data_IF_120778451154
#
_entry.id   IF_120778451154
#
_cell.length_a   1.000
_cell.length_b   1.000
_cell.length_c   1.000
_cell.angle_alpha   90.00
_cell.angle_beta   90.00
_cell.angle_gamma   90.00
#
_symmetry.space_group_name_H-M   'P 1'
#
loop_
_entity.id
_entity.type
_entity.pdbx_description
1 polymer ?
#
# COMPACT_ATOMS: atom_id res chain seq x y z
N UNK A 1 -59.63 -15.51 5.56
CA UNK A 1 -58.82 -16.33 5.01
C UNK A 1 -57.67 -15.73 5.42
N UNK A 2 -57.55 -17.01 6.22
CA UNK A 2 -55.82 -16.96 6.87
C UNK A 2 -55.17 -17.86 5.98
N UNK A 3 -53.83 -17.57 5.40
CA UNK A 3 -53.21 -18.53 4.84
C UNK A 3 -52.04 -19.13 5.47
N UNK A 4 -51.92 -20.49 6.64
CA UNK A 4 -51.22 -20.67 7.27
C UNK A 4 -50.22 -20.94 6.52
N UNK A 5 -48.92 -19.72 6.09
CA UNK A 5 -47.78 -20.29 6.11
C UNK A 5 -47.03 -20.95 7.00
N UNK A 6 -47.89 -22.40 6.93
CA UNK A 6 -47.06 -23.30 7.96
C UNK A 6 -46.30 -24.26 7.30
N UNK A 7 -44.66 -24.01 6.65
CA UNK A 7 -43.78 -25.52 6.78
C UNK A 7 -42.30 -24.75 5.47
N UNK A 8 -41.84 -23.60 5.85
CA UNK A 8 -40.23 -23.08 5.28
C UNK A 8 -39.18 -23.37 5.87
N UNK A 9 -38.80 -23.99 7.09
CA UNK A 9 -38.02 -24.19 7.93
C UNK A 9 -36.61 -24.87 7.12
N UNK A 10 -36.64 -25.38 5.91
CA UNK A 10 -35.75 -25.84 5.94
C UNK A 10 -34.64 -25.08 4.45
N UNK A 11 -34.96 -24.68 3.64
CA UNK A 11 -34.62 -23.19 2.67
C UNK A 11 -33.91 -22.26 3.54
N UNK A 12 -34.09 -21.86 4.76
CA UNK A 12 -33.61 -20.85 5.21
C UNK A 12 -31.98 -21.41 5.54
N UNK A 13 -32.08 -22.29 5.79
CA UNK A 13 -30.96 -23.43 6.58
C UNK A 13 -29.73 -23.33 5.63
N UNK A 14 -30.13 -23.38 4.48
CA UNK A 14 -29.09 -23.90 3.37
C UNK A 14 -28.31 -22.55 2.28
N UNK A 15 -29.13 -21.60 2.32
CA UNK A 15 -29.41 -20.17 2.02
C UNK A 15 -27.86 -19.55 2.72
N UNK A 16 -28.39 -19.54 4.63
CA UNK A 16 -27.51 -18.99 5.09
C UNK A 16 -25.84 -19.51 5.12
N UNK A 17 -25.72 -21.08 5.10
CA UNK A 17 -24.77 -21.76 5.48
C UNK A 17 -24.36 -21.57 4.07
N UNK A 18 -24.72 -20.87 3.16
CA UNK A 18 -23.67 -20.68 1.54
C UNK A 18 -23.06 -19.68 1.90
N UNK A 19 -24.07 -18.78 2.25
CA UNK A 19 -23.25 -16.96 2.51
C UNK A 19 -22.55 -16.75 3.15
N UNK A 20 -22.29 -17.71 4.50
CA UNK A 20 -21.12 -17.71 5.65
C UNK A 20 -19.92 -18.03 4.81
N UNK A 21 -20.23 -19.12 4.14
CA UNK A 21 -19.20 -19.95 3.42
C UNK A 21 -18.62 -18.71 2.83
N UNK A 22 -19.08 -17.94 1.99
CA UNK A 22 -18.89 -17.19 0.69
C UNK A 22 -17.84 -16.10 1.31
N UNK A 23 -18.37 -15.52 2.80
CA UNK A 23 -17.66 -14.62 3.04
C UNK A 23 -16.24 -14.86 3.69
N UNK A 24 -16.17 -16.20 4.12
CA UNK A 24 -14.87 -16.71 4.50
C UNK A 24 -14.42 -16.71 3.74
N UNK A 25 -14.30 -17.24 2.47
CA UNK A 25 -13.91 -17.25 1.17
C UNK A 25 -13.40 -16.31 0.97
N UNK A 26 -14.14 -15.03 0.45
CA UNK A 26 -13.83 -13.42 0.60
C UNK A 26 -12.92 -13.14 1.51
N UNK A 27 -13.00 -13.53 2.84
CA UNK A 27 -11.90 -12.76 3.73
C UNK A 27 -10.62 -13.52 3.47
N UNK A 28 -10.82 -15.46 3.35
CA UNK A 28 -9.55 -15.37 3.50
C UNK A 28 -8.57 -15.59 2.19
N UNK A 29 -9.13 -15.10 0.78
CA UNK A 29 -8.76 -14.96 -0.71
C UNK A 29 -7.97 -13.46 -0.07
N UNK A 30 -8.75 -12.27 0.43
CA UNK A 30 -8.08 -10.99 0.74
C UNK A 30 -7.11 -10.85 1.83
N UNK A 31 -7.05 -11.71 2.54
CA UNK A 31 -5.55 -12.30 3.49
C UNK A 31 -4.84 -12.71 2.71
N UNK A 32 -5.04 -13.91 1.42
CA UNK A 32 -3.84 -14.51 0.43
C UNK A 32 -3.11 -13.21 0.28
N UNK A 33 -4.10 -12.61 -0.67
CA UNK A 33 -3.78 -11.62 -1.54
C UNK A 33 -2.90 -10.76 -0.78
N UNK A 34 -3.09 -9.64 0.61
CA UNK A 34 -2.13 -9.45 1.25
C UNK A 34 -1.02 -9.73 1.55
N UNK A 35 -0.98 -10.98 1.99
CA UNK A 35 0.46 -12.21 2.30
C UNK A 35 1.36 -11.73 0.92
N UNK A 36 0.29 -12.10 -0.43
CA UNK A 36 1.53 -12.33 -1.68
C UNK A 36 1.95 -10.51 -2.02
N UNK A 37 1.29 -9.31 -1.69
CA UNK A 37 1.45 -8.28 -1.95
C UNK A 37 3.11 -8.09 -1.85
N UNK A 38 3.79 -8.32 -1.17
CA UNK A 38 5.51 -8.59 -0.83
C UNK A 38 6.27 -9.32 -2.32
N UNK A 39 5.66 -10.11 -3.29
CA UNK A 39 5.59 -11.42 -4.13
C UNK A 39 5.98 -10.51 -5.59
N UNK A 40 6.51 -11.24 -6.30
CA UNK A 40 6.32 -11.06 -7.68
C UNK A 40 4.83 -11.65 -7.75
N UNK A 41 4.22 -11.02 -9.04
CA UNK A 41 3.31 -11.64 -9.58
C UNK A 41 3.51 -12.43 -10.60
N UNK A 42 2.67 -13.41 -9.69
CA UNK A 42 2.76 -14.98 -10.32
C UNK A 42 1.55 -15.62 -10.93
N UNK A 43 1.56 -17.15 -10.90
CA UNK A 43 0.03 -17.71 -11.59
C UNK A 43 -0.68 -17.66 -9.83
N UNK A 44 -0.38 -17.90 -9.36
CA UNK A 44 -1.37 -18.00 -7.56
C UNK A 44 -1.97 -16.41 -7.26
N UNK A 45 -0.60 -15.42 -7.54
CA UNK A 45 -1.66 -14.02 -7.20
C UNK A 45 -3.09 -13.66 -8.13
N UNK A 46 -2.49 -14.43 -9.31
CA UNK A 46 -3.89 -13.92 -10.42
C UNK A 46 -5.19 -15.00 -9.74
N UNK A 47 -4.71 -16.18 -9.52
CA UNK A 47 -5.74 -16.71 -9.09
C UNK A 47 -6.34 -16.41 -7.25
N UNK A 48 -5.52 -16.01 -6.57
CA UNK A 48 -6.21 -15.92 -5.37
C UNK A 48 -6.75 -13.94 -5.97
N UNK A 49 -6.28 -12.93 -6.54
CA UNK A 49 -7.17 -11.70 -7.65
C UNK A 49 -8.49 -12.22 -7.58
N UNK A 50 -8.51 -13.36 -8.87
CA UNK A 50 -9.81 -13.57 -9.39
C UNK A 50 -10.58 -14.55 -8.07
N UNK A 51 -10.25 -14.94 -7.30
CA UNK A 51 -10.92 -15.57 -6.66
C UNK A 51 -11.61 -14.40 -5.42
N UNK A 52 -10.77 -13.66 -5.15
CA UNK A 52 -11.33 -12.33 -4.17
C UNK A 52 -12.54 -11.72 -4.47
N UNK A 53 -11.96 -11.28 -6.41
CA UNK A 53 -13.17 -10.80 -6.94
C UNK A 53 -14.25 -11.46 -6.98
N UNK A 54 -14.25 -12.67 -7.56
CA UNK A 54 -15.81 -13.31 -7.37
C UNK A 54 -16.16 -13.53 -6.38
N UNK A 55 -15.85 -13.96 -5.75
CA UNK A 55 -16.18 -14.15 -4.14
C UNK A 55 -16.89 -13.18 -3.68
N UNK A 56 -16.47 -11.87 -4.09
CA UNK A 56 -16.94 -10.61 -3.17
C UNK A 56 -18.35 -10.65 -4.31
N UNK A 57 -18.22 -10.53 -5.52
CA UNK A 57 -19.34 -10.76 -6.56
C UNK A 57 -20.70 -11.46 -6.05
N UNK A 58 -20.06 -12.54 -5.95
CA UNK A 58 -21.17 -13.75 -5.43
C UNK A 58 -21.77 -13.09 -4.13
N UNK A 59 -21.02 -12.53 -3.02
CA UNK A 59 -21.37 -12.07 -1.90
C UNK A 59 -22.26 -10.65 -1.82
N UNK A 60 -21.83 -10.30 -2.94
CA UNK A 60 -22.68 -8.75 -3.03
C UNK A 60 -23.94 -8.84 -3.59
N UNK A 61 -24.10 -9.95 -4.71
CA UNK A 61 -25.61 -10.73 -5.19
C UNK A 61 -26.12 -11.01 -3.87
N UNK A 62 -25.30 -12.11 -3.04
CA UNK A 62 -26.29 -13.32 -2.06
C UNK A 62 -26.42 -12.47 -1.28
N UNK A 63 -26.11 -11.48 -0.26
CA UNK A 63 -26.48 -10.33 0.26
C UNK A 63 -27.58 -8.92 -0.40
N UNK A 64 -27.25 -8.82 -1.27
CA UNK A 64 -27.69 -7.67 -1.98
C UNK A 64 -27.50 -6.64 -1.64
N UNK A 65 -26.36 -6.23 -1.54
CA UNK A 65 -25.76 -4.87 -1.03
C UNK A 65 -25.70 -3.71 -1.80
N UNK A 66 -26.16 -3.65 -2.70
CA UNK A 66 -26.73 -2.60 -3.85
C UNK A 66 -27.84 -1.83 -3.06
N UNK A 67 -28.66 -2.97 -2.57
CA UNK A 67 -30.58 -2.48 -1.88
C UNK A 67 -29.78 -1.36 -0.33
N UNK A 68 -28.86 -1.84 0.92
CA UNK A 68 -28.52 -1.06 1.21
C UNK A 68 -27.71 0.17 1.23
N UNK A 69 -27.27 -0.27 0.34
CA UNK A 69 -26.39 1.59 -0.43
C UNK A 69 -27.09 2.93 0.24
N UNK A 70 -26.95 3.62 0.73
CA UNK A 70 -27.04 4.89 0.87
C UNK A 70 -26.05 5.85 0.82
N UNK A 71 -26.75 6.66 0.19
CA UNK A 71 -26.09 8.08 -0.24
C UNK A 71 -25.82 8.63 0.58
N UNK A 72 -24.64 8.39 1.32
CA UNK A 72 -24.25 9.23 3.12
C UNK A 72 -22.71 10.54 2.38
N UNK A 73 -23.28 11.68 1.94
CA UNK A 73 -22.57 12.73 1.85
C UNK A 73 -21.18 12.91 2.91
N UNK A 74 -20.02 11.83 2.91
CA UNK A 74 -19.57 11.61 3.50
C UNK A 74 -18.05 11.62 2.80
N UNK A 75 -16.85 12.25 3.87
CA UNK A 75 -15.88 12.39 2.66
C UNK A 75 -15.17 11.09 2.66
N UNK A 76 -16.14 9.59 3.23
CA UNK A 76 -15.87 8.46 2.99
C UNK A 76 -16.13 7.90 1.77
N UNK A 77 -16.97 8.51 1.27
CA UNK A 77 -17.77 8.09 -0.25
C UNK A 77 -17.21 8.89 -0.85
N UNK A 78 -16.71 9.89 -0.89
CA UNK A 78 -16.09 10.87 -2.02
C UNK A 78 -15.17 10.17 -2.13
N UNK A 79 -14.09 9.62 -1.26
CA UNK A 79 -13.08 8.78 -1.33
C UNK A 79 -12.91 8.06 -2.36
N UNK A 80 -14.19 6.84 -2.51
CA UNK A 80 -14.21 5.72 -2.66
C UNK A 80 -14.51 6.26 -4.72
N UNK A 81 -15.35 7.27 -4.58
CA UNK A 81 -15.41 8.06 -5.71
C UNK A 81 -14.86 8.61 -6.42
N UNK A 82 -13.59 9.36 -5.81
CA UNK A 82 -12.65 9.37 -6.42
C UNK A 82 -11.60 8.58 -6.90
N UNK A 83 -11.32 7.68 -6.10
CA UNK A 83 -10.78 6.01 -6.89
C UNK A 83 -11.48 5.84 -7.99
N UNK A 84 -12.01 5.46 -8.17
CA UNK A 84 -13.48 5.00 -9.36
C UNK A 84 -13.19 6.27 -10.06
N UNK A 85 -13.28 7.41 -10.01
CA UNK A 85 -13.05 8.31 -11.07
C UNK A 85 -11.84 8.43 -11.31
N UNK A 86 -10.86 8.10 -11.18
CA UNK A 86 -9.41 8.15 -11.50
C UNK A 86 -9.43 7.18 -12.47
N UNK A 87 -9.70 6.05 -12.12
CA UNK A 87 -9.74 5.03 -13.56
C UNK A 87 -10.43 5.41 -14.35
N UNK A 88 -11.69 6.19 -14.17
CA UNK A 88 -12.35 6.85 -15.57
C UNK A 88 -12.05 7.88 -16.07
N UNK A 89 -10.72 8.51 -15.27
CA UNK A 89 -9.92 9.80 -16.25
C UNK A 89 -9.37 8.72 -17.60
N UNK A 90 -8.97 7.69 -17.72
CA UNK A 90 -8.73 6.85 -18.74
C UNK A 90 -9.24 6.78 -20.25
N UNK A 91 -10.88 6.76 -19.72
CA UNK A 91 -11.59 6.83 -20.35
C UNK A 91 -11.89 7.97 -21.08
N UNK A 92 -11.91 9.31 -20.26
CA UNK A 92 -12.19 10.35 -20.95
C UNK A 92 -11.30 10.99 -21.31
N UNK A 93 -9.87 10.63 -21.07
CA UNK A 93 -8.40 11.14 -21.89
C UNK A 93 -8.38 10.10 -23.50
N UNK A 94 -8.91 8.97 -23.73
CA UNK A 94 -9.07 8.68 -24.27
C UNK A 94 -9.59 8.99 -25.97
N UNK A 95 -10.13 9.85 -25.93
CA UNK A 95 -10.61 10.67 -26.79
C UNK A 95 -9.92 11.84 -27.17
N UNK A 96 -8.85 11.94 -26.46
CA UNK A 96 -7.52 13.46 -26.61
C UNK A 96 -6.06 12.42 -26.89
N UNK A 97 -6.32 10.85 -26.97
CA UNK A 97 -5.14 10.59 -27.01
C UNK A 97 -4.58 10.50 -28.97
N UNK A 98 -3.45 10.92 -29.26
CA UNK A 98 -3.35 10.46 -30.34
C UNK A 98 -3.00 8.99 -31.19
N UNK A 99 -1.90 8.47 -30.24
CA UNK A 99 -1.89 6.80 -30.03
C UNK A 99 -3.01 5.84 -28.72
N UNK A 100 -3.06 4.83 -28.98
CA UNK A 100 -3.59 3.99 -28.29
C UNK A 100 -3.08 2.62 -27.70
N UNK A 101 -2.22 2.43 -28.41
CA UNK A 101 -1.20 0.99 -28.47
C UNK A 101 -0.90 0.52 -26.69
N UNK A 102 -0.55 1.58 -25.53
CA UNK A 102 -0.68 1.41 -24.30
C UNK A 102 -1.93 1.52 -23.69
N UNK A 103 -3.36 1.52 -24.37
CA UNK A 103 -4.46 2.14 -23.45
C UNK A 103 -5.03 0.63 -22.69
N UNK A 104 -4.78 -0.76 -23.61
CA UNK A 104 -5.43 -1.20 -22.97
C UNK A 104 -4.38 -2.57 -21.14
N UNK A 105 -2.98 -2.09 -21.47
CA UNK A 105 -1.75 -2.31 -20.33
C UNK A 105 -1.88 -1.61 -19.53
N UNK A 106 -1.82 -0.44 -19.53
CA UNK A 106 -2.43 0.89 -18.40
C UNK A 106 -3.94 0.11 -17.76
N UNK A 107 -4.78 0.35 -18.67
CA UNK A 107 -6.42 -0.29 -18.14
C UNK A 107 -6.14 -1.01 -17.12
N UNK A 108 -5.41 -2.58 -17.02
CA UNK A 108 -4.97 -3.75 -16.68
C UNK A 108 -4.88 -3.36 -15.63
N UNK A 109 -3.63 -2.65 -15.56
CA UNK A 109 -2.61 -2.08 -14.38
C UNK A 109 -3.38 -1.20 -13.53
N UNK A 110 -4.04 -0.43 -13.72
CA UNK A 110 -5.60 0.50 -12.95
C UNK A 110 -6.75 -0.06 -12.22
N UNK A 111 -6.71 -1.35 -13.29
CA UNK A 111 -8.12 -2.04 -12.99
C UNK A 111 -8.48 -2.26 -11.18
N UNK A 112 -7.37 -2.39 -10.31
CA UNK A 112 -7.53 -2.38 -8.63
C UNK A 112 -8.16 -1.10 -8.53
N UNK A 113 -7.74 0.00 -9.01
CA UNK A 113 -8.67 1.31 -8.79
C UNK A 113 -9.85 1.12 -8.06
N UNK A 114 -10.68 0.42 -9.97
CA UNK A 114 -12.01 0.42 -9.92
C UNK A 114 -12.63 -0.79 -8.61
N UNK A 115 -12.08 -1.79 -8.89
CA UNK A 115 -12.76 -2.95 -7.83
C UNK A 115 -12.59 -2.64 -6.40
N UNK A 116 -11.72 -1.67 -5.78
CA UNK A 116 -11.50 -1.16 -5.01
C UNK A 116 -12.49 0.01 -4.59
N UNK A 117 -12.33 0.69 -5.32
CA UNK A 117 -13.68 1.67 -5.42
C UNK A 117 -14.84 1.12 -4.95
N UNK A 118 -15.50 0.31 -5.87
CA UNK A 118 -16.51 -0.73 -5.43
C UNK A 118 -16.58 -1.54 -4.12
N UNK A 119 -15.48 -1.89 -4.04
CA UNK A 119 -15.59 -2.71 -2.68
C UNK A 119 -16.09 -1.94 -1.51
N UNK A 120 -15.24 -0.35 -1.51
CA UNK A 120 -14.89 0.73 -1.01
C UNK A 120 -16.48 1.18 -0.67
N UNK A 121 -17.24 1.64 -1.61
CA UNK A 121 -18.79 1.97 -1.72
C UNK A 121 -19.67 0.92 -1.02
N UNK A 122 -19.39 -0.23 -1.18
CA UNK A 122 -20.46 -1.51 -1.25
C UNK A 122 -20.32 -2.03 0.04
N UNK A 123 -18.83 -2.00 0.94
CA UNK A 123 -18.55 -1.96 2.28
C UNK A 123 -17.93 -3.87 1.46
N UNK A 124 -17.23 -3.94 2.89
CA UNK A 124 -16.89 -5.50 3.39
C UNK A 124 -18.07 -6.39 4.28
N UNK A 125 -17.76 -7.43 4.46
CA UNK A 125 -18.77 -8.74 5.39
C UNK A 125 -18.04 -8.28 6.61
N UNK A 126 -18.78 -8.66 7.97
CA UNK A 126 -18.63 -7.75 9.37
C UNK A 126 -17.40 -9.08 9.79
N UNK A 127 -16.57 -9.89 9.01
CA UNK A 127 -15.67 -10.64 9.44
C UNK A 127 -14.00 -10.10 9.17
N UNK A 128 -13.89 -8.88 8.19
CA UNK A 128 -13.14 -8.13 8.24
C UNK A 128 -12.51 -7.28 9.27
N UNK A 129 -11.33 -7.63 9.93
CA UNK A 129 -10.59 -7.19 10.83
C UNK A 129 -9.59 -6.26 10.90
N UNK A 130 -8.94 -5.39 11.30
CA UNK A 130 -8.17 -4.74 11.03
C UNK A 130 -6.65 -5.40 11.50
N UNK A 131 -7.09 -5.85 12.96
CA UNK A 131 -5.79 -6.90 13.33
C UNK A 131 -5.53 -7.70 12.46
N UNK A 132 -6.51 -8.71 11.67
CA UNK A 132 -6.16 -10.17 10.58
C UNK A 132 -5.15 -9.46 9.83
N UNK A 133 -5.21 -8.14 9.26
CA UNK A 133 -4.45 -7.60 7.95
C UNK A 133 -3.32 -6.84 8.85
N UNK A 134 -3.31 -6.59 10.27
CA UNK A 134 -1.74 -6.07 10.50
C UNK A 134 -0.89 -7.70 11.12
N UNK A 135 -1.53 -8.39 11.13
CA UNK A 135 -0.80 -9.76 11.63
C UNK A 135 -0.67 -10.08 10.48
N UNK A 136 -1.09 -10.46 9.16
CA UNK A 136 -1.03 -10.95 7.80
C UNK A 136 0.97 -9.89 7.17
N UNK A 137 0.45 -9.04 7.96
CA UNK A 137 1.56 -8.09 7.27
C UNK A 137 2.91 -8.12 8.11
N UNK A 138 2.66 -8.30 9.41
CA UNK A 138 3.43 -8.51 10.36
C UNK A 138 4.32 -10.12 10.10
N UNK A 139 3.12 -10.86 9.71
CA UNK A 139 4.06 -12.53 10.00
C UNK A 139 4.53 -12.59 8.50
N UNK A 140 4.32 -12.32 7.33
CA UNK A 140 4.71 -12.23 6.40
C UNK A 140 5.94 -11.71 6.16
N UNK A 141 6.30 -10.51 6.65
CA UNK A 141 7.51 -9.47 6.74
C UNK A 141 8.35 -10.67 7.72
N UNK A 142 8.23 -10.97 8.42
CA UNK A 142 9.24 -11.68 9.52
C UNK A 142 9.67 -12.87 8.49
N UNK A 143 8.31 -14.14 8.11
CA UNK A 143 8.90 -14.84 7.36
C UNK A 143 9.70 -14.33 6.26
N UNK A 144 9.26 -13.53 5.42
CA UNK A 144 9.98 -13.48 4.21
C UNK A 144 11.39 -12.76 4.26
N UNK A 145 11.38 -11.90 5.27
CA UNK A 145 12.87 -11.75 5.93
C UNK A 145 13.65 -12.63 6.82
N UNK A 146 13.12 -13.45 7.21
CA UNK A 146 13.83 -14.58 7.46
C UNK A 146 14.30 -15.76 6.55
N UNK A 147 13.41 -15.91 5.67
CA UNK A 147 13.41 -16.66 4.45
C UNK A 147 14.90 -16.00 3.74
N UNK A 148 14.97 -14.39 3.70
CA UNK A 148 16.13 -14.06 2.45
C UNK A 148 17.66 -14.01 3.02
N UNK A 149 17.40 -13.77 4.62
CA UNK A 149 18.64 -13.82 5.55
C UNK A 149 18.63 -14.94 5.66
N UNK A 150 18.18 -16.48 5.76
CA UNK A 150 18.80 -17.54 5.09
C UNK A 150 19.70 -18.19 3.82
N UNK A 151 19.08 -17.35 2.95
CA UNK A 151 19.86 -17.72 1.74
C UNK A 151 20.97 -16.73 1.15
N UNK A 152 21.76 -15.97 2.94
CA UNK A 152 22.94 -15.05 2.19
C UNK A 152 23.95 -15.53 2.46
N UNK A 153 23.88 -16.78 3.22
CA UNK A 153 24.75 -18.23 3.88
C UNK A 153 25.85 -17.57 5.13
N UNK A 154 26.98 -18.20 4.96
CA UNK A 154 28.12 -17.92 6.31
C UNK A 154 28.98 -16.57 5.04
N UNK A 155 29.11 -16.63 3.99
CA UNK A 155 29.53 -15.92 2.82
C UNK A 155 29.20 -14.16 2.70
N UNK A 156 28.32 -14.15 3.53
CA UNK A 156 27.60 -12.72 3.32
C UNK A 156 28.59 -12.14 5.00
N UNK A 157 29.15 -12.72 5.73
CA UNK A 157 30.44 -11.85 6.95
C UNK A 157 31.56 -11.87 6.11
N UNK A 158 31.99 -12.36 4.72
CA UNK A 158 33.32 -12.33 4.59
C UNK A 158 32.87 -11.20 3.50
N UNK A 159 31.81 -10.42 2.79
CA UNK A 159 31.77 -9.82 1.48
C UNK A 159 31.68 -8.57 2.03
N UNK A 160 32.47 -7.90 0.97
CA UNK A 160 31.90 -6.31 1.05
C UNK A 160 30.98 -5.43 0.45
N UNK A 161 30.26 -6.92 -0.26
CA UNK A 161 29.51 -6.62 -1.09
C UNK A 161 27.69 -7.11 -0.41
N UNK A 162 27.69 -6.72 0.92
CA UNK A 162 26.47 -7.91 1.18
C UNK A 162 25.00 -7.25 0.79
N UNK A 163 24.96 -5.94 0.42
CA UNK A 163 23.39 -5.54 0.11
C UNK A 163 23.75 -5.39 -1.31
N UNK A 164 24.36 -5.98 -2.57
CA UNK A 164 24.40 -6.34 -3.77
C UNK A 164 24.02 -7.67 -3.38
N UNK A 165 24.28 -8.93 -2.73
CA UNK A 165 24.24 -10.13 -2.97
C UNK A 165 22.76 -9.86 -2.51
N UNK A 166 22.19 -9.14 -1.07
CA UNK A 166 20.89 -9.25 -0.78
C UNK A 166 19.71 -8.95 -1.71
N UNK A 167 20.32 -7.77 -2.38
CA UNK A 167 19.59 -7.23 -3.57
C UNK A 167 19.19 -8.44 -4.21
N UNK A 168 20.23 -9.43 -5.23
CA UNK A 168 19.98 -10.05 -6.03
C UNK A 168 19.04 -11.23 -5.58
N UNK A 169 19.42 -11.46 -4.22
CA UNK A 169 18.38 -12.92 -3.25
C UNK A 169 16.90 -12.28 -3.14
N UNK A 170 16.85 -11.18 -2.92
CA UNK A 170 15.47 -10.08 -2.69
C UNK A 170 15.02 -10.51 -4.17
N UNK A 171 15.36 -9.91 -5.58
CA UNK A 171 15.29 -10.15 -6.98
C UNK A 171 14.86 -11.34 -7.19
N UNK A 172 15.95 -12.60 -7.29
CA UNK A 172 15.21 -13.95 -7.46
C UNK A 172 14.10 -14.15 -6.85
N UNK A 173 13.60 -13.94 -5.41
CA UNK A 173 12.75 -14.93 -4.64
C UNK A 173 11.49 -14.18 -4.33
N UNK A 174 11.51 -12.48 -3.75
CA UNK A 174 10.58 -11.61 -3.38
C UNK A 174 9.62 -10.74 -4.60
N UNK A 175 10.63 -9.59 -4.91
CA UNK A 175 10.01 -8.53 -5.76
C UNK A 175 11.32 -7.29 -5.28
N UNK A 176 10.82 -6.12 -6.46
CA UNK A 176 11.84 -5.14 -6.34
C UNK A 176 11.72 -4.71 -5.03
N UNK A 177 12.68 -4.12 -4.35
CA UNK A 177 13.48 -2.72 -3.22
C UNK A 177 11.87 -1.90 -2.96
N UNK A 178 11.50 -1.53 -4.40
CA UNK A 178 10.23 -0.38 -3.84
C UNK A 178 8.85 -1.48 -2.93
N UNK A 179 8.84 -2.45 -3.39
CA UNK A 179 7.29 -2.91 -2.85
C UNK A 179 7.64 -3.44 -1.91
N UNK A 180 8.85 -3.94 -1.33
CA UNK A 180 9.51 -4.78 -0.75
C UNK A 180 9.61 -3.81 0.92
N UNK A 181 10.42 -2.48 0.58
CA UNK A 181 10.26 -1.54 1.47
C UNK A 181 9.60 -0.87 1.93
N UNK A 182 8.48 -0.86 0.95
CA UNK A 182 6.79 -0.23 1.25
C UNK A 182 5.98 -1.14 2.37
N UNK A 183 6.32 -2.58 1.94
CA UNK A 183 5.40 -3.42 2.68
C UNK A 183 6.48 -3.64 4.45
N UNK A 184 7.76 -3.59 4.17
CA UNK A 184 8.23 -3.60 5.84
C UNK A 184 7.75 -2.37 6.39
N UNK A 185 7.76 -1.25 5.84
CA UNK A 185 7.46 -0.21 6.63
C UNK A 185 5.65 -0.18 6.84
N UNK A 186 5.18 -0.83 6.45
CA UNK A 186 3.15 -0.82 6.47
C UNK A 186 3.42 -1.49 7.86
N UNK A 187 4.51 -2.57 7.65
CA UNK A 187 4.24 -3.75 8.95
C UNK A 187 5.14 -3.18 9.76
N UNK A 188 5.63 -2.46 10.35
CA UNK A 188 6.64 -1.17 11.13
C UNK A 188 4.91 -0.60 11.63
N UNK A 189 4.18 -0.08 10.76
CA UNK A 189 2.90 1.11 11.15
C UNK A 189 2.11 0.08 11.72
N UNK A 190 1.69 -1.31 11.40
CA UNK A 190 1.00 -2.30 11.45
C UNK A 190 1.14 -3.03 12.99
N UNK A 191 2.51 -3.16 13.35
CA UNK A 191 2.66 -3.69 14.54
C UNK A 191 2.69 -2.43 15.95
N UNK A 192 3.03 -1.27 15.52
CA UNK A 192 2.59 0.12 16.68
C UNK A 192 1.26 0.36 16.55
N UNK A 193 0.48 0.00 15.58
CA UNK A 193 -1.20 -0.13 15.88
C UNK A 193 -1.45 -1.19 16.68
N UNK A 194 -0.86 -2.28 16.47
CA UNK A 194 -1.16 -3.87 17.46
C UNK A 194 -0.66 -3.04 19.22
N UNK A 195 0.35 -2.87 18.86
CA UNK A 195 0.77 -2.50 20.69
C UNK A 195 0.22 -1.42 20.71
N UNK A 196 -0.32 -0.22 20.03
CA UNK A 196 -0.86 1.25 20.88
C UNK A 196 -2.31 0.64 20.92
N UNK A 197 -2.76 0.60 19.93
CA UNK A 197 -4.28 0.12 19.88
C UNK A 197 -5.31 -0.99 20.04
N UNK A 198 -4.94 -2.52 20.96
CA UNK A 198 -5.39 -3.46 21.10
C UNK A 198 -5.10 -3.88 22.34
N UNK A 199 -5.41 -4.73 22.85
CA UNK A 199 -5.48 -5.37 24.32
C UNK A 199 -4.27 -6.26 24.21
N UNK A 200 -3.45 -6.49 23.02
CA UNK A 200 -2.22 -7.05 23.40
C UNK A 200 -1.55 -6.31 24.34
N UNK A 201 -1.46 -5.67 24.50
CA UNK A 201 -0.51 -4.53 26.00
C UNK A 201 -0.66 -5.18 27.12
N UNK A 202 -1.52 -6.53 27.36
CA UNK A 202 -1.63 -7.18 28.33
C UNK A 202 -1.00 -8.57 28.13
N UNK A 203 -0.25 -9.12 26.93
CA UNK A 203 -0.18 -10.06 26.62
C UNK A 203 1.93 -9.83 26.47
N UNK A 204 2.63 -10.28 27.54
CA UNK A 204 3.66 -10.09 27.24
C UNK A 204 4.68 -10.49 26.15
N UNK A 205 4.19 -11.82 25.99
CA UNK A 205 4.42 -12.67 24.95
C UNK A 205 4.09 -12.04 23.58
N UNK A 206 3.47 -12.23 22.98
CA UNK A 206 3.11 -10.93 22.18
C UNK A 206 3.55 -10.00 21.39
N UNK A 207 3.76 -9.20 23.12
CA UNK A 207 4.91 -7.99 22.94
C UNK A 207 6.36 -8.22 22.57
N UNK A 208 6.95 -8.92 23.04
CA UNK A 208 8.28 -9.94 22.17
C UNK A 208 8.56 -10.60 21.20
N UNK A 209 6.94 -11.02 20.55
CA UNK A 209 6.58 -11.75 19.10
C UNK A 209 6.73 -10.43 18.52
N UNK A 210 6.07 -9.44 18.86
CA UNK A 210 6.08 -8.20 17.65
C UNK A 210 7.38 -7.45 17.72
N UNK A 211 7.98 -7.34 18.68
CA UNK A 211 9.58 -6.38 18.92
C UNK A 211 10.88 -7.53 18.19
N UNK A 212 10.51 -9.06 17.73
CA UNK A 212 11.38 -9.43 17.25
C UNK A 212 11.52 -9.27 16.22
N UNK A 213 9.52 -9.10 15.35
CA UNK A 213 9.32 -9.06 14.20
C UNK A 213 10.27 -7.46 13.64
N UNK A 214 9.81 -6.56 14.67
CA UNK A 214 10.25 -5.68 14.35
C UNK A 214 12.06 -5.54 13.89
N UNK A 215 12.25 -6.13 14.67
CA UNK A 215 13.98 -5.88 14.97
C UNK A 215 14.41 -7.21 12.95
N UNK A 216 13.68 -8.44 12.97
CA UNK A 216 13.74 -8.74 11.34
C UNK A 216 13.76 -7.72 10.49
N UNK A 217 12.64 -6.97 10.27
CA UNK A 217 11.66 -6.07 9.76
C UNK A 217 13.10 -5.04 9.11
N UNK A 218 13.52 -4.41 10.46
CA UNK A 218 14.37 -3.20 10.05
C UNK A 218 15.90 -3.83 9.46
N UNK A 219 16.22 -5.31 10.36
CA UNK A 219 17.24 -5.38 9.36
C UNK A 219 17.52 -5.65 7.91
N UNK A 220 16.13 -6.04 7.28
CA UNK A 220 16.01 -6.32 6.26
C UNK A 220 15.73 -4.83 5.44
N UNK A 221 15.28 -4.08 5.83
CA UNK A 221 15.15 -2.33 5.16
C UNK A 221 16.78 -1.88 5.31
N UNK A 222 17.80 -2.18 6.11
CA UNK A 222 18.96 -1.67 6.08
C UNK A 222 19.81 -2.71 4.91
N UNK A 223 19.80 -3.77 4.79
CA UNK A 223 20.10 -4.68 3.71
C UNK A 223 19.62 -4.26 2.63
N UNK A 224 18.49 -3.92 2.07
CA UNK A 224 17.53 -3.38 1.29
C UNK A 224 18.16 -2.26 0.26
N UNK A 225 18.19 -2.50 -1.14
CA UNK A 225 19.04 -1.45 -1.35
C UNK A 225 17.75 0.04 -1.61
N UNK A 226 17.14 0.68 -0.90
CA UNK A 226 15.66 1.40 -1.59
C UNK A 226 16.00 2.42 -0.06
N UNK A 227 16.52 3.57 -0.95
CA UNK A 227 17.15 4.46 -0.08
C UNK A 227 15.94 5.27 0.56
N UNK A 228 15.06 5.75 -0.11
CA UNK A 228 13.38 6.56 0.76
C UNK A 228 12.85 5.18 1.39
N UNK A 229 13.03 3.70 1.49
CA UNK A 229 12.45 2.83 2.50
C UNK A 229 13.07 3.10 3.76
N UNK A 230 14.22 2.87 3.54
CA UNK A 230 15.23 2.79 4.94
C UNK A 230 15.29 4.22 5.45
N UNK A 231 15.07 5.82 4.55
CA UNK A 231 14.71 7.02 5.35
C UNK A 231 13.31 6.77 5.93
N UNK A 232 12.33 6.40 5.34
CA UNK A 232 11.59 6.18 5.66
C UNK A 232 10.88 5.49 7.27
N UNK A 233 11.38 4.56 7.23
CA UNK A 233 11.78 3.39 8.20
C UNK A 233 12.66 4.26 9.64
N UNK A 234 13.40 5.34 9.14
CA UNK A 234 14.06 6.06 10.42
C UNK A 234 12.84 7.25 11.04
N UNK A 235 12.24 7.55 10.16
CA UNK A 235 11.58 8.47 10.25
C UNK A 235 9.82 7.86 11.20
N UNK A 236 9.59 6.98 10.77
CA UNK A 236 8.75 5.91 11.42
C UNK A 236 9.08 5.65 12.68
N UNK A 237 10.69 4.97 12.81
CA UNK A 237 10.79 4.64 14.42
C UNK A 237 10.86 5.83 15.03
N UNK A 238 11.98 7.16 14.96
CA UNK A 238 12.40 8.37 15.37
C UNK A 238 10.52 8.29 16.27
N UNK A 239 9.63 8.58 15.15
CA UNK A 239 8.03 9.04 16.02
C UNK A 239 7.74 8.32 16.65
N UNK A 240 7.82 6.40 16.85
CA UNK A 240 7.19 5.58 17.53
C UNK A 240 8.10 5.86 18.95
N UNK A 241 9.13 6.17 18.77
CA UNK A 241 10.62 6.24 20.19
C UNK A 241 9.94 7.85 20.81
N UNK A 242 9.51 8.58 20.44
CA UNK A 242 9.13 9.81 20.46
C UNK A 242 8.04 9.41 21.52
N UNK A 243 6.87 8.95 20.29
CA UNK A 243 5.55 8.92 21.07
C UNK A 243 5.33 8.18 22.08
N UNK A 244 6.23 7.05 21.96
CA UNK A 244 6.07 6.04 23.36
C UNK A 244 6.98 6.53 24.56
N UNK A 245 7.97 7.50 24.55
CA UNK A 245 8.56 7.83 25.85
C UNK A 245 7.87 9.06 26.08
N UNK A 246 7.20 9.62 24.97
CA UNK A 246 6.70 11.36 25.48
C UNK A 246 5.56 10.85 26.69
N UNK A 247 5.18 9.84 27.11
CA UNK A 247 3.83 9.45 27.70
C UNK A 247 4.52 9.34 29.33
N UNK A 248 5.88 8.86 29.14
CA UNK A 248 6.72 8.30 30.63
C UNK A 248 7.61 9.70 30.90
N UNK A 249 8.18 10.15 29.60
CA UNK A 249 9.14 11.24 30.38
C UNK A 249 9.84 11.86 29.30
N UNK A 250 9.88 13.14 28.84
CA UNK A 250 10.15 14.25 28.25
C UNK A 250 11.81 13.90 28.17
N UNK A 251 12.18 14.22 29.43
CA UNK A 251 14.03 13.73 29.51
C UNK A 251 13.90 12.43 28.70
N UNK A 252 13.57 11.57 28.95
CA UNK A 252 13.69 10.07 28.33
C UNK A 252 13.37 9.82 26.94
N UNK A 253 12.70 10.90 26.61
CA UNK A 253 12.15 11.14 25.29
C UNK A 253 13.38 11.64 24.24
N UNK A 254 13.51 12.84 25.06
CA UNK A 254 15.30 13.25 24.13
C UNK A 254 16.28 12.30 23.98
N UNK A 255 16.78 12.48 25.51
CA UNK A 255 17.92 11.63 25.33
C UNK A 255 17.73 9.99 24.31
N UNK A 256 16.52 9.03 24.57
CA UNK A 256 16.29 8.07 23.60
C UNK A 256 16.45 8.91 22.14
N UNK A 257 15.54 9.80 21.49
CA UNK A 257 15.40 10.53 20.02
C UNK A 257 16.54 10.62 19.66
N UNK A 258 17.43 11.40 20.25
CA UNK A 258 18.72 11.59 20.32
C UNK A 258 19.68 10.76 20.03
N UNK A 259 19.95 9.91 20.83
CA UNK A 259 20.78 8.35 20.44
C UNK A 259 20.27 7.66 19.36
N UNK A 260 19.35 7.65 19.34
CA UNK A 260 18.83 7.41 17.70
C UNK A 260 19.03 8.02 16.52
N UNK A 261 18.79 8.86 16.45
CA UNK A 261 18.85 10.06 15.40
C UNK A 261 20.13 10.29 14.91
N UNK A 262 21.85 10.39 16.06
CA UNK A 262 22.98 9.92 16.00
C UNK A 262 22.97 8.37 14.97
N UNK A 263 22.59 7.42 15.83
CA UNK A 263 22.71 5.73 14.84
C UNK A 263 22.62 5.62 13.72
N UNK A 264 21.05 6.71 13.54
CA UNK A 264 20.34 6.62 11.87
C UNK A 264 21.37 7.66 11.19
N UNK A 265 22.08 8.29 11.68
CA UNK A 265 22.75 9.41 10.77
C UNK A 265 24.23 8.49 10.51
N UNK A 266 24.81 7.98 11.37
CA UNK A 266 26.15 7.43 10.81
C UNK A 266 25.49 6.11 10.24
N UNK A 267 25.03 5.12 9.98
CA UNK A 267 23.69 4.85 9.65
C UNK A 267 23.89 4.73 7.81
N UNK A 268 23.50 6.38 7.73
CA UNK A 268 23.50 6.99 6.47
C UNK A 268 24.87 7.33 6.01
N UNK A 269 25.43 7.81 6.55
CA UNK A 269 26.89 8.68 6.62
C UNK A 269 27.97 7.29 6.28
N UNK A 270 27.97 5.99 6.34
CA UNK A 270 28.36 4.91 5.72
C UNK A 270 27.65 4.03 4.81
N UNK A 271 26.73 4.56 4.46
CA UNK A 271 25.65 3.86 3.38
C UNK A 271 26.40 4.08 1.89
N UNK A 272 27.07 3.72 1.28
CA UNK A 272 27.36 4.39 -0.05
C UNK A 272 26.43 4.56 -1.24
N UNK A 273 25.16 4.40 -1.20
CA UNK A 273 24.46 4.07 -1.85
C UNK A 273 23.68 6.12 -1.90
N UNK A 274 23.96 6.92 0.10
CA UNK A 274 23.52 7.59 0.12
C UNK A 274 24.79 8.85 -0.02
N UNK A 275 26.11 8.35 -0.35
CA UNK A 275 27.10 9.56 -1.20
C UNK A 275 26.45 9.96 -1.79
N UNK A 276 26.89 11.67 -2.15
CA UNK A 276 26.79 12.81 -2.68
C UNK A 276 26.96 12.31 -4.23
N UNK A 277 27.87 11.44 -4.41
CA UNK A 277 28.30 11.15 -5.96
C UNK A 277 27.14 10.38 -6.61
N UNK A 278 27.02 8.92 -5.87
CA UNK A 278 25.84 8.43 -6.28
C UNK A 278 24.16 9.09 -6.32
N UNK A 279 24.08 10.32 -5.34
CA UNK A 279 22.45 10.76 -6.00
C UNK A 279 22.93 12.00 -7.04
N UNK A 280 24.04 12.56 -7.51
CA UNK A 280 24.48 13.23 -8.23
C UNK A 280 24.38 12.48 -9.85
N UNK A 281 24.18 11.32 -9.68
CA UNK A 281 24.15 10.33 -10.70
C UNK A 281 23.12 9.79 -11.16
N UNK A 282 21.77 10.16 -10.17
CA UNK A 282 20.61 9.47 -10.16
C UNK A 282 19.78 9.75 -11.69
N UNK A 283 19.42 8.65 -12.26
CA UNK A 283 18.72 8.86 -13.79
C UNK A 283 17.60 9.74 -13.62
N UNK A 284 17.04 9.87 -12.05
CA UNK A 284 15.60 10.26 -11.56
C UNK A 284 15.86 11.78 -12.04
N UNK A 285 16.48 12.35 -11.56
CA UNK A 285 16.55 14.02 -11.79
C UNK A 285 16.41 14.55 -13.13
N UNK A 286 17.18 13.52 -14.37
CA UNK A 286 16.47 13.52 -15.73
C UNK A 286 15.47 13.19 -16.33
N UNK A 287 14.86 12.23 -16.06
CA UNK A 287 13.47 11.87 -16.04
C UNK A 287 12.50 12.68 -15.26
N UNK A 288 12.48 13.50 -14.26
CA UNK A 288 11.83 14.57 -14.01
C UNK A 288 12.22 16.00 -14.74
N UNK A 289 12.94 16.30 -15.06
CA UNK A 289 13.31 17.56 -16.06
C UNK A 289 12.64 17.47 -17.34
N UNK A 290 12.81 16.46 -18.23
CA UNK A 290 12.16 15.75 -19.20
C UNK A 290 10.55 15.68 -19.12
N UNK A 291 10.07 15.25 -18.04
CA UNK A 291 8.61 15.37 -17.31
C UNK A 291 7.89 16.60 -17.46
N UNK A 292 8.47 17.27 -16.33
CA UNK A 292 8.17 18.88 -16.29
C UNK A 292 8.11 19.78 -17.53
N UNK A 293 9.09 19.52 -18.55
CA UNK A 293 9.04 19.91 -19.65
C UNK A 293 8.20 19.77 -20.62
N UNK A 294 7.61 18.48 -20.53
CA UNK A 294 6.76 17.88 -21.48
C UNK A 294 5.14 18.23 -20.25
N UNK A 295 5.14 18.33 -19.22
CA UNK A 295 3.93 18.79 -18.35
C UNK A 295 3.66 20.28 -19.08
N UNK A 296 4.72 21.35 -18.80
CA UNK A 296 4.44 22.42 -19.75
C UNK A 296 4.12 22.88 -21.17
N UNK A 297 4.45 22.04 -21.77
CA UNK A 297 4.07 22.04 -23.59
C UNK A 297 2.56 20.77 -23.39
N UNK A 298 2.45 20.20 -22.48
CA UNK A 298 0.98 19.44 -22.86
C UNK A 298 -0.37 20.34 -22.62
N UNK A 299 -0.22 22.05 -21.47
CA UNK A 299 -0.89 22.90 -21.16
C UNK A 299 -1.59 21.67 -19.99
N UNK A 300 -2.41 22.17 -19.28
CA UNK A 300 -3.03 21.98 -18.17
C UNK A 300 -4.06 21.10 -18.32
N UNK A 301 -4.25 20.47 -19.29
CA UNK A 301 -5.51 18.76 -19.73
C UNK A 301 -4.43 17.90 -19.79
N UNK A 302 -3.22 17.87 -19.68
CA UNK A 302 -2.39 16.52 -20.63
C UNK A 302 -2.66 15.68 -21.63
N UNK A 303 -1.78 14.58 -21.91
CA UNK A 303 -1.81 14.15 -22.98
C UNK A 303 -2.50 12.84 -22.91
N UNK A 304 -3.46 12.49 -22.10
CA UNK A 304 -3.43 10.72 -21.99
C UNK A 304 -2.31 9.50 -21.70
N UNK A 305 -2.77 8.86 -21.46
CA UNK A 305 -1.59 7.63 -20.80
C UNK A 305 -1.15 7.56 -21.90
N UNK A 306 -1.56 6.66 -23.10
CA UNK A 306 -0.83 6.03 -23.76
C UNK A 306 0.19 7.30 -24.75
N UNK A 307 -0.29 8.37 -25.31
CA UNK A 307 0.55 9.02 -26.03
C UNK A 307 1.12 9.68 -25.08
N UNK A 308 1.41 9.80 -24.02
CA UNK A 308 2.37 10.48 -22.74
C UNK A 308 3.30 9.28 -22.86
N UNK A 309 2.92 8.11 -22.62
CA UNK A 309 4.01 6.40 -23.03
C UNK A 309 5.06 6.88 -23.96
N UNK A 310 4.22 7.27 -25.17
CA UNK A 310 4.38 7.17 -26.80
C UNK A 310 5.74 8.34 -26.71
N UNK A 311 5.67 9.92 -25.96
CA UNK A 311 6.44 10.69 -26.51
C UNK A 311 7.74 10.56 -25.39
N UNK A 312 7.34 9.49 -23.76
CA UNK A 312 8.54 9.90 -22.69
C UNK A 312 9.38 8.41 -23.64
N UNK A 313 8.88 7.32 -24.22
CA UNK A 313 10.38 6.06 -24.29
C UNK A 313 11.11 6.66 -25.59
N UNK A 314 11.19 7.31 -26.55
CA UNK A 314 12.37 8.08 -27.20
C UNK A 314 13.08 9.09 -26.38
N UNK A 315 12.90 9.83 -25.40
CA UNK A 315 13.50 10.70 -24.59
C UNK A 315 14.50 9.63 -23.84
N UNK A 316 13.46 9.08 -22.57
CA UNK A 316 14.23 7.83 -21.99
C UNK A 316 15.43 7.44 -22.45
N UNK A 317 15.12 6.70 -23.91
CA UNK A 317 16.05 6.18 -24.18
C UNK A 317 17.66 6.45 -24.57
N UNK A 318 17.22 7.79 -24.80
CA UNK A 318 18.33 8.44 -25.06
C UNK A 318 19.65 8.73 -23.53
N UNK A 319 18.71 8.51 -22.55
CA UNK A 319 19.35 8.53 -21.20
C UNK A 319 19.56 7.01 -20.38
N UNK A 320 19.56 6.21 -21.55
CA UNK A 320 19.89 4.70 -20.87
C UNK A 320 18.60 3.70 -20.13
N UNK A 321 17.36 4.66 -20.00
CA UNK A 321 16.40 4.41 -19.18
C UNK A 321 14.95 3.85 -20.73
N UNK A 322 15.42 3.42 -21.76
CA UNK A 322 14.55 2.68 -22.83
C UNK A 322 13.41 1.66 -22.26
N UNK A 323 13.52 1.30 -20.94
CA UNK A 323 12.48 -0.07 -20.66
C UNK A 323 11.26 0.54 -19.65
N UNK A 324 11.52 2.76 -19.19
CA UNK A 324 10.29 2.98 -18.76
C UNK A 324 9.99 3.96 -19.65
N UNK A 325 8.31 3.71 -19.19
CA UNK A 325 7.45 4.95 -19.90
C UNK A 325 6.60 5.50 -18.89
N UNK A 326 7.74 6.17 -17.61
CA UNK A 326 6.64 6.81 -16.46
C UNK A 326 7.84 7.66 -15.97
N UNK A 327 7.27 8.99 -15.31
CA UNK A 327 7.95 9.40 -14.42
C UNK A 327 8.66 9.23 -13.41
N UNK A 328 9.16 8.42 -12.90
CA UNK A 328 9.39 7.63 -11.09
C UNK A 328 9.20 8.83 -10.31
N UNK A 329 7.77 9.39 -10.52
CA UNK A 329 7.03 10.10 -9.74
C UNK A 329 5.76 10.28 -10.13
N UNK A 330 4.72 9.80 -9.30
CA UNK A 330 3.31 9.76 -9.25
C UNK A 330 2.32 10.71 -9.67
N UNK A 331 2.46 12.27 -9.47
CA UNK A 331 2.30 12.97 -9.15
C UNK A 331 2.84 14.00 -10.38
N UNK A 332 3.65 13.66 -10.54
CA UNK A 332 4.26 14.14 -12.14
C UNK A 332 3.29 13.36 -12.84
N UNK A 333 3.31 12.31 -13.31
CA UNK A 333 3.10 11.08 -13.89
C UNK A 333 1.32 11.43 -13.96
N UNK A 334 1.13 11.71 -13.40
CA UNK A 334 -0.75 11.99 -13.02
C UNK A 334 -0.66 13.03 -13.66
N UNK A 335 -0.01 14.14 -13.87
CA UNK A 335 0.06 15.46 -14.76
C UNK A 335 0.28 15.23 -16.20
N UNK A 336 0.80 14.57 -16.07
CA UNK A 336 1.32 14.17 -17.83
C UNK A 336 0.22 13.64 -18.58
N UNK A 337 -0.42 12.53 -17.79
CA UNK A 337 -1.49 11.73 -18.43
C UNK A 337 -3.01 12.65 -18.58
N UNK A 338 -3.02 13.64 -17.33
CA UNK A 338 -4.37 14.10 -16.71
C UNK A 338 -4.28 14.94 -16.65
N UNK A 339 -2.86 16.00 -16.55
CA UNK A 339 -3.18 17.66 -16.34
C UNK A 339 -3.23 17.97 -14.85
N UNK A 340 -4.04 18.76 -14.42
CA UNK A 340 -4.22 19.69 -13.29
C UNK A 340 -5.02 18.58 -12.90
N UNK A 341 -6.32 18.02 -13.39
CA UNK A 341 -6.89 17.26 -12.80
C UNK A 341 -6.68 16.30 -12.31
N UNK A 342 -5.51 15.07 -13.01
CA UNK A 342 -5.00 14.13 -12.11
C UNK A 342 -4.42 14.61 -11.04
N UNK A 343 -3.86 15.66 -10.98
CA UNK A 343 -2.96 16.04 -10.15
C UNK A 343 -3.68 16.15 -8.93
N UNK A 344 -5.18 16.96 -8.66
CA UNK A 344 -5.65 17.49 -7.89
C UNK A 344 -6.31 16.09 -7.40
N UNK A 345 -7.04 15.28 -8.30
CA UNK A 345 -7.89 13.81 -7.47
C UNK A 345 -6.62 13.14 -7.14
N UNK A 346 -5.31 12.92 -7.42
CA UNK A 346 -4.34 11.91 -6.55
C UNK A 346 -4.40 12.85 -5.10
N UNK A 347 -4.26 14.40 -5.36
CA UNK A 347 -3.84 14.83 -3.95
C UNK A 347 -5.41 15.01 -3.17
N UNK A 348 -6.41 14.71 -3.46
CA UNK A 348 -8.19 14.32 -2.49
C UNK A 348 -7.84 13.35 -2.29
N UNK A 349 -7.78 12.15 -2.87
CA UNK A 349 -7.53 10.97 -2.20
C UNK A 349 -6.46 10.55 -1.37
N UNK A 350 -5.33 11.27 -0.49
CA UNK A 350 -4.91 11.78 0.59
C UNK A 350 -5.37 12.09 1.61
N UNK A 351 -5.99 13.86 1.30
CA UNK A 351 -6.52 13.92 2.00
C UNK A 351 -7.62 13.84 2.24
N UNK A 352 -8.84 13.04 1.86
CA UNK A 352 -10.33 12.33 2.14
C UNK A 352 -9.83 11.07 2.79
N UNK A 353 -8.77 10.59 2.13
CA UNK A 353 -8.21 9.28 2.77
C UNK A 353 -8.13 9.65 5.00
N UNK A 354 -7.31 10.67 4.84
CA UNK A 354 -6.80 11.43 6.34
C UNK A 354 -7.72 11.71 7.16
N UNK A 355 -9.18 12.22 6.58
CA UNK A 355 -10.18 12.82 7.31
C UNK A 355 -11.49 11.87 6.89
N UNK A 356 -11.56 10.59 6.26
CA UNK A 356 -12.31 9.67 6.29
C UNK A 356 -12.24 8.78 7.91
N UNK A 357 -11.27 8.53 8.83
CA UNK A 357 -10.79 8.05 9.77
C UNK A 357 -11.41 8.71 10.88
N UNK A 358 -11.72 7.91 12.10
CA UNK A 358 -12.03 8.72 13.20
C UNK A 358 -10.97 9.35 14.10
N UNK A 359 -10.41 10.12 14.94
CA UNK A 359 -9.55 10.67 15.47
C UNK A 359 -8.45 9.84 15.96
N UNK A 360 -9.16 8.79 16.94
CA UNK A 360 -8.70 7.64 17.47
C UNK A 360 -7.41 6.84 16.44
N UNK A 361 -7.45 6.92 14.94
CA UNK A 361 -7.04 6.68 13.81
C UNK A 361 -5.84 7.46 13.09
N UNK A 362 -6.41 8.90 12.81
CA UNK A 362 -5.68 9.90 12.17
C UNK A 362 -3.87 9.60 12.81
N UNK A 363 -3.94 9.26 13.63
CA UNK A 363 -2.26 9.27 14.11
C UNK A 363 -1.56 7.97 12.69
N UNK A 364 -2.70 6.60 12.81
CA UNK A 364 -2.01 5.51 12.07
C UNK A 364 -2.22 6.14 10.59
N UNK A 365 -3.22 6.63 10.29
CA UNK A 365 -3.63 6.86 8.91
C UNK A 365 -2.56 8.36 8.58
N UNK A 366 -2.00 9.02 9.43
CA UNK A 366 -1.05 10.27 9.08
C UNK A 366 0.58 9.55 8.46
N UNK A 367 0.92 8.30 9.44
CA UNK A 367 1.96 7.67 8.86
C UNK A 367 1.89 6.63 7.81
N UNK A 368 0.30 6.06 7.42
CA UNK A 368 0.78 5.21 5.95
C UNK A 368 0.61 6.40 5.09
N UNK A 369 -0.24 7.27 5.15
CA UNK A 369 -0.19 8.65 4.40
C UNK A 369 1.62 9.03 3.79
N UNK A 370 2.15 9.28 5.19
CA UNK A 370 3.57 10.06 4.90
C UNK A 370 4.31 8.77 4.23
N UNK A 371 4.15 7.39 4.74
CA UNK A 371 5.15 6.26 3.81
C UNK A 371 4.62 6.50 2.30
N UNK A 372 3.34 6.81 2.12
CA UNK A 372 2.55 6.34 0.40
C UNK A 372 2.91 7.69 -0.09
N UNK A 373 2.99 8.55 0.38
CA UNK A 373 3.55 10.06 -0.18
C UNK A 373 5.07 9.87 -0.62
N UNK A 374 5.59 9.65 0.25
CA UNK A 374 7.13 9.07 0.14
C UNK A 374 7.34 8.63 -1.19
N UNK A 375 6.61 6.94 -0.92
CA UNK A 375 7.03 5.92 -1.96
C UNK A 375 6.61 6.43 -3.40
N UNK A 376 5.20 7.39 -3.38
CA UNK A 376 4.82 8.00 -4.88
C UNK A 376 5.24 8.61 -5.00
N UNK A 377 6.49 9.79 -4.48
CA UNK A 377 7.30 10.77 -4.92
C UNK A 377 8.52 10.23 -5.38
N UNK A 378 8.66 8.92 -5.76
CA UNK A 378 10.01 8.19 -6.09
C UNK A 378 9.61 7.15 -6.99
N UNK A 379 8.58 6.64 -7.15
CA UNK A 379 7.69 5.20 -7.72
C UNK A 379 6.86 5.59 -8.56
N UNK A 380 6.49 4.20 -9.30
CA UNK A 380 5.67 4.92 -10.53
C UNK A 380 4.22 4.17 -9.88
N UNK A 381 3.25 4.20 -11.13
CA UNK A 381 1.91 3.29 -11.15
C UNK A 381 1.86 1.64 -11.29
N UNK A 382 2.88 1.26 -12.28
CA UNK A 382 2.67 -0.06 -12.57
C UNK A 382 2.99 -1.02 -11.79
N UNK A 383 3.41 -1.16 -10.48
CA UNK A 383 3.64 -1.93 -9.63
C UNK A 383 3.45 -1.57 -8.07
N UNK A 384 3.52 -0.77 -7.84
CA UNK A 384 3.46 -0.34 -6.56
C UNK A 384 2.44 0.49 -5.79
N UNK A 385 1.43 0.95 -6.57
CA UNK A 385 -0.10 1.50 -6.31
C UNK A 385 -1.17 0.70 -5.57
N UNK A 386 -1.39 -0.43 -6.45
CA UNK A 386 -2.30 -1.91 -6.48
C UNK A 386 -2.02 -1.58 -4.82
N UNK A 387 -0.71 -2.02 -4.41
CA UNK A 387 -0.65 -2.30 -2.57
C UNK A 387 -1.13 -1.04 -1.56
N UNK A 388 -1.08 -0.06 -2.04
CA UNK A 388 -0.99 0.89 -1.96
C UNK A 388 -2.77 1.41 -1.75
N UNK A 389 -3.83 1.20 -2.55
CA UNK A 389 -4.98 1.58 -2.95
C UNK A 389 -5.58 0.00 -2.02
N UNK A 390 -5.22 -0.66 -2.13
CA UNK A 390 -5.56 -1.96 -1.23
C UNK A 390 -5.50 -1.52 0.38
N UNK A 391 -4.64 -1.08 0.65
CA UNK A 391 -4.28 -0.56 1.67
C UNK A 391 -4.74 0.68 2.22
N UNK A 392 -5.15 1.06 2.07
CA UNK A 392 -6.16 2.63 1.99
C UNK A 392 -7.37 2.36 2.25
N UNK A 393 -7.91 1.34 1.30
CA UNK A 393 -8.98 1.04 1.14
C UNK A 393 -9.57 -0.06 2.83
N UNK A 394 -8.49 -1.17 2.65
CA UNK A 394 -8.39 -1.96 4.08
C UNK A 394 -9.13 -1.23 5.55
N UNK A 395 -7.88 -0.48 5.56
CA UNK A 395 -8.33 0.71 6.80
C UNK A 395 -9.53 1.39 6.58
N UNK A 396 -9.93 2.04 5.69
CA UNK A 396 -10.72 2.76 5.22
C UNK A 396 -12.79 2.01 5.68
N UNK A 397 -12.33 1.12 5.03
CA UNK A 397 -13.66 -0.23 5.07
C UNK A 397 -13.93 -1.14 6.44
N UNK A 398 -12.81 -1.27 6.70
CA UNK A 398 -12.54 -2.41 8.37
C UNK A 398 -12.34 -1.39 9.60
N UNK A 399 -12.57 -0.26 9.44
CA UNK A 399 -12.40 0.38 10.58
C UNK A 399 -13.77 0.49 11.30
N UNK A 400 -15.26 0.29 10.73
CA UNK A 400 -16.02 0.86 10.89
C UNK A 400 -16.88 -0.16 12.27
N UNK A 401 -16.86 -1.07 11.99
CA UNK A 401 -17.69 -2.08 13.26
C UNK A 401 -16.51 -2.33 14.43
N UNK A 402 -15.47 -2.50 14.36
CA UNK A 402 -14.57 -3.23 15.90
C UNK A 402 -14.34 -2.84 17.33
N UNK A 403 -15.34 -1.52 17.26
CA UNK A 403 -15.12 -0.53 18.66
C UNK A 403 -16.01 -0.20 19.57
N UNK A 404 -17.45 0.01 18.46
CA UNK A 404 -18.34 0.56 19.56
C UNK A 404 -19.02 -0.84 20.36
N UNK A 405 -18.49 -1.68 20.53
CA UNK A 405 -18.84 -3.13 21.23
C UNK A 405 -17.98 -3.09 22.46
N UNK A 406 -18.27 -2.17 23.62
CA UNK A 406 -18.36 -2.28 25.12
C UNK A 406 -17.16 -2.28 25.93
N UNK A 407 -16.29 -2.03 25.63
CA UNK A 407 -15.01 -2.25 26.78
C UNK A 407 -14.34 -0.32 27.13
N UNK A 408 -14.89 -0.42 28.15
CA UNK A 408 -14.51 0.70 29.19
C UNK A 408 -13.23 0.75 29.24
N UNK A 409 -12.27 1.84 28.73
CA UNK A 409 -10.79 1.57 28.98
C UNK A 409 -10.87 2.28 30.42
#
# INVERSE_FOLDING_TARGET
MEIHLSSMPSQISTASKLLKTVRYINLYSTLLLAVELVLYINIIQVITVFVAVLSYVIETILEKKWQHFRWENSLKQGFFITIIFYFLLQFIFLSFEKNNSYFVRFLLERLPFLIFGVVGLLGVNKYYNLRLFAWAFIATSFFVGVFLLSHLNAEILSRNDRNGLFGLIRIAYVNSHMKFNYYLNLSLIFGYYLLAYTAILKNLRLKIAIAIGFVVIVLNLFLSDGRTGMLSSFVLLTVFIFRYFWQKSRLLTLISTTIFLLVAITLIDHNPRLSESNIKREPRQEIWRVSVEQVKASHFMGTGVSTNAYIMLPEYSKIGEAEYAHAHNVFLQSTLEYGVLGFVTILFLFFSAYYSVSSRFRFIMSLVCFITLAQLLVGDFEWEINPIVFLLVVILVVHQDSLDASEPV
#
